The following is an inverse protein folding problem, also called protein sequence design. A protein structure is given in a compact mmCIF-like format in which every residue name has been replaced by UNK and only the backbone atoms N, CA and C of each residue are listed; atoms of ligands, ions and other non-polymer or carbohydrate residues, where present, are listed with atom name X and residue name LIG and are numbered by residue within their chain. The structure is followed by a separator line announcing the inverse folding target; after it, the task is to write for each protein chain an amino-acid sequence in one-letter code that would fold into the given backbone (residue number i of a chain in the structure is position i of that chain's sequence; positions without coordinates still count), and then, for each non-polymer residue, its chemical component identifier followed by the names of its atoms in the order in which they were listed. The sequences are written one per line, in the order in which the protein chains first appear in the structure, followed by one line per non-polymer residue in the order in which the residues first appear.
data_IF_626263569036
#
_entry.id   IF_626263569036
#
_cell.length_a   1.000
_cell.length_b   1.000
_cell.length_c   1.000
_cell.angle_alpha   90.00
_cell.angle_beta   90.00
_cell.angle_gamma   90.00
#
_symmetry.space_group_name_H-M   'P 1'
#
loop_
_entity.id
_entity.type
_entity.pdbx_description
1 polymer ?
#
# COMPACT_ATOMS: atom_id res chain seq x y z
N UNK A 1 11.15 20.15 0.63
CA UNK A 1 11.87 19.41 1.39
C UNK A 1 13.01 18.40 1.00
N UNK A 2 14.55 18.61 1.20
CA UNK A 2 15.41 17.66 0.95
C UNK A 2 15.29 16.56 2.03
N UNK A 3 14.45 15.79 2.11
CA UNK A 3 14.34 15.02 3.11
C UNK A 3 15.33 13.76 3.06
N UNK A 4 15.02 13.70 1.56
CA UNK A 4 15.61 11.99 1.27
C UNK A 4 17.35 12.25 1.00
N UNK A 5 17.83 13.50 1.68
CA UNK A 5 19.20 13.24 0.98
C UNK A 5 19.72 12.87 -0.57
N UNK A 6 18.97 12.53 -1.67
CA UNK A 6 18.85 11.86 -3.03
C UNK A 6 19.25 13.19 -3.81
N UNK A 7 20.76 11.91 -3.93
CA UNK A 7 21.51 12.54 -5.39
C UNK A 7 21.17 11.60 -6.82
N UNK A 8 21.22 12.58 -7.89
CA UNK A 8 20.97 11.89 -9.20
C UNK A 8 21.70 11.70 -10.21
N UNK A 9 22.72 10.86 -11.08
CA UNK A 9 23.21 11.47 -12.08
C UNK A 9 22.48 10.67 -13.70
N UNK A 10 21.87 11.60 -14.06
CA UNK A 10 21.18 11.58 -15.32
C UNK A 10 22.78 11.49 -16.79
N UNK A 11 21.69 10.51 -17.08
CA UNK A 11 23.12 10.45 -18.32
C UNK A 11 22.18 9.82 -20.45
N UNK A 12 23.12 10.24 -20.91
CA UNK A 12 22.78 9.75 -22.22
C UNK A 12 23.74 9.57 -23.21
N UNK A 13 23.10 8.77 -24.51
CA UNK A 13 24.28 8.16 -25.35
C UNK A 13 23.03 8.51 -27.02
N UNK A 14 23.74 8.97 -27.86
CA UNK A 14 22.89 8.83 -29.07
C UNK A 14 23.82 8.50 -30.53
N UNK A 15 23.05 7.18 -31.05
CA UNK A 15 23.77 6.56 -32.64
C UNK A 15 22.83 7.23 -33.17
N UNK A 16 23.72 7.94 -34.62
CA UNK A 16 23.35 8.19 -35.98
C UNK A 16 23.16 7.59 -36.99
N UNK A 17 22.19 6.86 -37.77
CA UNK A 17 22.50 6.00 -38.72
C UNK A 17 21.41 6.82 -40.01
N UNK A 18 22.57 6.08 -41.09
CA UNK A 18 22.12 6.33 -42.12
C UNK A 18 21.71 5.19 -43.01
N UNK A 19 20.37 4.54 -43.66
CA UNK A 19 20.14 3.36 -44.18
C UNK A 19 20.40 2.20 -43.28
N UNK A 20 20.13 2.27 -41.33
CA UNK A 20 21.03 1.27 -40.71
C UNK A 20 22.21 1.31 -40.77
N UNK A 21 23.30 2.20 -41.24
CA UNK A 21 24.54 2.49 -40.87
C UNK A 21 24.61 3.45 -39.77
N UNK A 22 25.75 2.71 -38.89
CA UNK A 22 26.45 3.97 -37.90
C UNK A 22 27.50 5.23 -38.47
N UNK A 23 26.98 6.34 -38.31
CA UNK A 23 27.66 7.50 -39.39
C UNK A 23 28.81 7.63 -38.16
N UNK A 24 29.06 7.15 -36.83
CA UNK A 24 29.74 7.54 -36.26
C UNK A 24 30.56 8.77 -35.72
N UNK A 25 29.67 9.42 -35.95
CA UNK A 25 28.92 11.23 -36.06
C UNK A 25 28.98 11.56 -34.47
N UNK A 26 30.18 12.49 -34.35
CA UNK A 26 30.22 13.05 -32.99
C UNK A 26 28.81 14.25 -32.93
N UNK A 27 28.95 14.97 -32.30
CA UNK A 27 28.08 15.66 -31.56
C UNK A 27 28.36 17.17 -32.52
N UNK A 28 27.73 17.91 -33.47
CA UNK A 28 28.41 19.29 -33.98
C UNK A 28 28.42 19.98 -32.57
N UNK A 29 27.70 20.14 -32.21
CA UNK A 29 27.42 21.22 -30.45
C UNK A 29 27.14 20.34 -29.73
N UNK A 30 27.61 20.79 -28.35
CA UNK A 30 27.49 20.08 -27.14
C UNK A 30 27.02 21.19 -25.70
N UNK A 31 25.77 21.85 -25.74
CA UNK A 31 25.62 22.56 -25.00
C UNK A 31 25.10 21.93 -23.82
N UNK A 32 25.94 22.85 -22.36
CA UNK A 32 25.37 22.43 -20.80
C UNK A 32 24.55 23.37 -19.89
N UNK A 33 23.83 23.10 -19.60
CA UNK A 33 23.29 24.54 -18.52
C UNK A 33 22.54 23.72 -17.43
N UNK A 34 22.39 24.48 -16.47
CA UNK A 34 22.01 24.64 -15.24
C UNK A 34 20.98 23.54 -14.89
N UNK A 35 20.15 23.17 -16.17
CA UNK A 35 18.77 22.23 -15.70
C UNK A 35 18.99 21.32 -17.17
N UNK A 36 19.96 21.33 -18.18
CA UNK A 36 19.74 20.71 -19.15
C UNK A 36 21.19 20.41 -19.65
N UNK A 37 21.27 19.20 -20.54
CA UNK A 37 22.26 18.78 -21.72
C UNK A 37 21.67 18.65 -23.06
N UNK A 38 22.38 19.22 -24.13
CA UNK A 38 22.10 19.16 -25.12
C UNK A 38 22.93 18.55 -26.39
N UNK A 39 22.76 17.94 -27.01
CA UNK A 39 23.37 17.27 -28.12
C UNK A 39 22.91 17.73 -29.69
N UNK A 40 23.55 18.39 -30.41
CA UNK A 40 22.98 18.24 -31.80
C UNK A 40 23.85 17.51 -32.87
N UNK A 41 23.07 17.17 -33.40
CA UNK A 41 23.87 16.45 -34.96
C UNK A 41 22.82 17.28 -36.47
N UNK A 42 23.66 16.80 -37.36
CA UNK A 42 23.36 17.36 -38.80
C UNK A 42 23.74 16.14 -39.73
N UNK A 43 22.92 15.42 -40.53
CA UNK A 43 22.80 14.38 -40.99
C UNK A 43 22.36 14.88 -42.59
N UNK A 44 22.88 14.80 -43.16
CA UNK A 44 22.45 14.79 -45.13
C UNK A 44 21.83 13.52 -45.19
N UNK A 45 20.48 13.29 -45.52
CA UNK A 45 19.97 12.37 -45.66
C UNK A 45 19.22 12.44 -47.52
N UNK A 46 19.50 11.54 -48.51
CA UNK A 46 18.98 11.90 -49.56
C UNK A 46 17.15 11.40 -49.65
N UNK A 47 16.98 11.62 -50.53
CA UNK A 47 15.49 11.15 -50.83
C UNK A 47 15.18 9.33 -50.88
N UNK A 48 14.96 9.15 -50.04
CA UNK A 48 14.79 7.55 -50.03
C UNK A 48 15.31 6.87 -48.93
N UNK A 49 16.39 7.77 -48.67
CA UNK A 49 17.09 7.61 -47.56
C UNK A 49 16.44 7.66 -46.10
N UNK A 50 17.01 7.00 -44.89
CA UNK A 50 16.22 6.77 -43.84
C UNK A 50 17.56 6.94 -42.65
N UNK A 51 17.31 8.60 -41.96
CA UNK A 51 18.32 8.84 -41.07
C UNK A 51 17.50 8.27 -39.70
N UNK A 52 18.03 7.86 -38.84
CA UNK A 52 17.76 6.96 -37.46
C UNK A 52 18.55 7.96 -36.74
N UNK A 53 18.09 7.82 -35.19
CA UNK A 53 18.58 7.95 -33.74
C UNK A 53 18.17 6.96 -32.93
N UNK A 54 18.94 6.16 -32.09
CA UNK A 54 19.70 5.16 -31.60
C UNK A 54 19.66 6.09 -30.07
N UNK A 55 18.69 5.62 -29.16
CA UNK A 55 19.24 6.83 -27.87
C UNK A 55 19.11 6.17 -26.34
N UNK A 56 20.24 6.04 -25.87
CA UNK A 56 19.96 5.02 -24.68
C UNK A 56 20.04 6.63 -23.63
N UNK A 57 18.87 5.98 -22.41
CA UNK A 57 19.44 7.44 -21.47
C UNK A 57 18.77 6.71 -20.55
N UNK A 58 19.16 7.20 -18.89
CA UNK A 58 18.69 7.34 -17.77
C UNK A 58 19.29 7.47 -16.87
N UNK A 59 19.27 6.96 -15.41
CA UNK A 59 19.60 7.63 -14.11
C UNK A 59 20.40 6.36 -13.71
N UNK A 60 21.06 7.59 -12.41
CA UNK A 60 21.56 6.32 -11.48
C UNK A 60 21.84 6.96 -10.49
N UNK A 61 21.27 6.25 -9.15
CA UNK A 61 20.59 7.27 -7.72
C UNK A 61 21.55 6.83 -6.65
N UNK A 62 21.83 7.84 -5.88
CA UNK A 62 22.54 7.29 -4.55
C UNK A 62 22.21 6.64 -3.67
N UNK A 63 20.78 5.80 -3.51
CA UNK A 63 20.32 4.80 -2.81
C UNK A 63 21.01 3.51 -3.45
N UNK A 64 21.58 3.35 -5.12
CA UNK A 64 22.33 2.05 -5.43
C UNK A 64 23.62 1.88 -5.79
N UNK A 65 24.04 3.17 -5.63
CA UNK A 65 25.72 3.47 -5.56
C UNK A 65 26.20 4.87 -4.64
N UNK A 66 27.51 4.71 -4.40
CA UNK A 66 28.36 5.76 -3.32
C UNK A 66 27.66 7.02 -4.20
N UNK A 67 27.43 8.25 -3.43
CA UNK A 67 27.00 9.44 -4.20
C UNK A 67 28.51 10.10 -5.40
N UNK A 68 29.66 9.69 -4.58
CA UNK A 68 30.91 10.18 -5.20
C UNK A 68 31.54 9.47 -6.00
N UNK A 69 30.22 8.41 -6.65
CA UNK A 69 30.51 7.65 -7.98
C UNK A 69 29.45 7.41 -8.79
N UNK A 70 28.50 7.90 -8.57
CA UNK A 70 27.42 8.15 -9.64
C UNK A 70 27.53 8.40 -11.30
N UNK A 71 28.62 9.49 -11.42
CA UNK A 71 28.90 9.42 -12.95
C UNK A 71 29.53 8.13 -13.64
N UNK A 72 30.79 7.56 -12.82
CA UNK A 72 31.43 6.54 -12.64
C UNK A 72 30.04 5.10 -13.28
N UNK A 73 29.57 5.51 -12.64
CA UNK A 73 28.19 4.00 -12.49
C UNK A 73 27.63 4.12 -14.07
N UNK A 74 26.93 5.45 -14.33
CA UNK A 74 26.70 6.59 -15.44
C UNK A 74 27.23 5.91 -16.36
N UNK A 75 28.73 5.85 -16.56
CA UNK A 75 29.15 5.52 -17.83
C UNK A 75 29.08 3.93 -17.95
N UNK A 76 29.67 3.46 -16.85
CA UNK A 76 29.33 1.75 -17.10
C UNK A 76 28.22 1.38 -16.92
N UNK A 77 26.84 2.06 -16.91
CA UNK A 77 25.46 1.56 -17.86
C UNK A 77 25.32 2.35 -18.90
N UNK A 78 25.30 3.42 -19.50
CA UNK A 78 25.66 3.79 -21.12
C UNK A 78 26.74 2.54 -21.75
N UNK A 79 28.02 1.86 -21.35
CA UNK A 79 28.86 1.33 -22.15
C UNK A 79 28.31 -0.36 -22.13
N UNK A 80 27.39 -0.48 -21.11
CA UNK A 80 27.20 -1.83 -21.24
C UNK A 80 25.89 -1.98 -22.13
N UNK A 81 25.18 -0.85 -22.26
CA UNK A 81 23.62 -0.88 -23.27
C UNK A 81 24.35 -0.85 -24.16
N UNK A 82 25.42 0.09 -24.97
CA UNK A 82 25.66 0.19 -25.86
C UNK A 82 26.62 -1.01 -26.49
N UNK A 83 27.38 -1.36 -25.33
CA UNK A 83 27.70 -3.14 -25.96
C UNK A 83 26.64 -4.48 -26.06
N UNK A 84 25.74 -4.12 -25.79
CA UNK A 84 24.54 -4.83 -25.73
C UNK A 84 23.44 -4.67 -27.57
N UNK A 85 23.60 -2.83 -27.58
CA UNK A 85 22.28 -2.61 -28.32
C UNK A 85 20.81 -3.00 -28.23
N UNK A 86 20.29 -2.26 -28.75
CA UNK A 86 19.07 -1.89 -28.82
C UNK A 86 18.16 -2.95 -28.99
N UNK A 87 18.63 -3.86 -30.07
CA UNK A 87 18.05 -5.07 -30.65
C UNK A 87 17.56 -6.05 -29.53
N UNK A 88 18.59 -6.72 -28.75
CA UNK A 88 19.44 -7.12 -27.85
C UNK A 88 18.38 -6.34 -26.24
N UNK A 89 18.65 -5.80 -26.05
CA UNK A 89 17.63 -4.78 -24.89
C UNK A 89 16.03 -4.88 -25.39
N UNK A 90 15.76 -4.76 -26.10
CA UNK A 90 14.10 -4.95 -26.72
C UNK A 90 14.09 -6.40 -26.58
N UNK A 91 14.99 -7.75 -27.07
CA UNK A 91 14.42 -9.26 -26.79
C UNK A 91 14.26 -9.20 -25.46
N UNK A 92 15.64 -8.69 -24.70
CA UNK A 92 15.04 -8.79 -22.90
C UNK A 92 14.00 -8.30 -22.49
N UNK A 93 13.41 -7.09 -22.46
CA UNK A 93 12.10 -7.00 -22.26
C UNK A 93 11.43 -7.96 -22.98
N UNK A 94 11.40 -8.02 -23.91
CA UNK A 94 10.17 -8.78 -24.58
C UNK A 94 10.07 -10.50 -23.90
N UNK A 95 11.37 -11.10 -23.68
CA UNK A 95 11.22 -12.12 -22.57
C UNK A 95 10.85 -11.70 -20.88
N UNK A 96 11.27 -10.86 -20.52
CA UNK A 96 10.82 -10.17 -19.16
C UNK A 96 9.05 -10.68 -18.95
N UNK A 97 8.76 -9.76 -20.10
CA UNK A 97 7.80 -9.56 -20.00
C UNK A 97 6.57 -10.74 -20.55
N UNK A 98 7.08 -11.63 -21.14
CA UNK A 98 6.42 -12.76 -21.31
C UNK A 98 6.63 -13.93 -20.35
N UNK A 99 7.60 -13.52 -19.17
CA UNK A 99 7.80 -14.29 -17.77
C UNK A 99 6.66 -14.06 -17.31
N UNK A 100 6.54 -12.70 -17.24
CA UNK A 100 5.49 -12.19 -16.21
C UNK A 100 4.17 -12.31 -16.77
N UNK A 101 3.90 -12.54 -17.98
CA UNK A 101 2.39 -12.91 -18.51
C UNK A 101 2.00 -14.61 -18.49
N UNK A 102 3.03 -15.12 -18.16
CA UNK A 102 2.87 -16.67 -18.04
C UNK A 102 2.01 -17.14 -16.63
N UNK A 103 2.83 -16.07 -15.62
CA UNK A 103 2.42 -16.34 -14.05
C UNK A 103 0.69 -15.66 -13.79
N UNK A 104 1.15 -14.50 -14.39
CA UNK A 104 -0.34 -13.18 -14.11
C UNK A 104 -0.88 -12.71 -15.10
N UNK A 105 -1.49 -13.77 -16.33
CA UNK A 105 -2.24 -13.25 -17.81
C UNK A 105 -3.89 -14.28 -16.77
N UNK A 106 -4.14 -13.55 -17.29
CA UNK A 106 -6.28 -13.59 -17.09
C UNK A 106 -7.12 -13.56 -18.52
N UNK A 107 -7.18 -15.25 -18.91
CA UNK A 107 -7.78 -15.37 -20.40
C UNK A 107 -9.61 -14.64 -19.72
N UNK A 108 -10.45 -13.83 -20.38
CA UNK A 108 -11.41 -13.48 -20.72
C UNK A 108 -12.11 -14.18 -21.69
N UNK A 109 -12.80 -15.32 -22.00
CA UNK A 109 -13.45 -15.88 -23.50
C UNK A 109 -14.98 -14.91 -23.84
N UNK A 110 -15.16 -14.80 -25.17
CA UNK A 110 -16.62 -13.75 -25.39
C UNK A 110 -16.17 -12.05 -25.10
N UNK A 111 -15.26 -11.65 -23.78
CA UNK A 111 -15.77 -10.12 -24.10
C UNK A 111 -14.04 -9.76 -23.94
N UNK A 112 -13.78 -8.81 -25.43
CA UNK A 112 -12.84 -8.38 -26.09
C UNK A 112 -12.12 -7.02 -24.60
N UNK A 113 -13.46 -6.34 -24.35
CA UNK A 113 -13.56 -5.33 -23.25
C UNK A 113 -12.80 -5.83 -22.15
N UNK A 114 -13.36 -6.40 -21.36
CA UNK A 114 -12.89 -6.63 -20.24
C UNK A 114 -11.60 -7.60 -19.97
N UNK A 115 -11.11 -8.12 -21.55
CA UNK A 115 -10.10 -9.06 -21.86
C UNK A 115 -8.67 -8.00 -21.61
N UNK A 116 -8.91 -6.44 -22.61
CA UNK A 116 -8.13 -6.05 -22.34
C UNK A 116 -7.96 -4.80 -21.18
N UNK A 117 -9.03 -4.79 -20.48
CA UNK A 117 -8.94 -4.07 -18.85
C UNK A 117 -8.33 -4.62 -17.80
N UNK A 118 -8.37 -6.20 -18.07
CA UNK A 118 -7.55 -6.98 -17.14
C UNK A 118 -6.77 -7.36 -16.97
N UNK A 119 -5.82 -7.17 -18.42
CA UNK A 119 -4.35 -6.92 -18.81
C UNK A 119 -3.65 -5.91 -18.84
N UNK A 120 -4.75 -4.41 -18.92
CA UNK A 120 -4.65 -3.32 -18.43
C UNK A 120 -3.69 -3.07 -17.13
N UNK A 121 -4.82 -3.45 -16.23
CA UNK A 121 -4.62 -3.55 -14.98
C UNK A 121 -3.24 -4.37 -14.42
N UNK A 122 -2.93 -5.88 -14.65
CA UNK A 122 -1.70 -6.81 -14.51
C UNK A 122 -0.93 -6.06 -15.16
N UNK A 123 -0.77 -5.40 -16.20
CA UNK A 123 0.19 -4.38 -16.38
C UNK A 123 1.02 -3.42 -15.81
N UNK A 124 -0.13 -2.36 -15.48
CA UNK A 124 -0.09 -1.50 -14.42
C UNK A 124 0.93 -1.79 -12.99
N UNK A 125 0.08 -2.86 -12.45
CA UNK A 125 0.82 -3.61 -11.30
C UNK A 125 2.08 -3.55 -11.67
N UNK A 126 2.75 -4.55 -12.55
CA UNK A 126 3.63 -4.63 -12.79
C UNK A 126 4.92 -3.82 -13.00
N UNK A 127 4.59 -3.03 -14.12
CA UNK A 127 5.29 -1.70 -13.96
C UNK A 127 5.40 -0.67 -12.86
N UNK A 128 5.01 -1.31 -11.62
CA UNK A 128 4.56 -0.40 -10.81
C UNK A 128 5.56 -0.32 -9.34
N UNK A 129 5.41 -2.69 -9.22
CA UNK A 129 6.23 -2.74 -8.50
C UNK A 129 6.55 -4.34 -8.97
N UNK A 130 7.78 -4.94 -8.79
CA UNK A 130 8.15 -6.07 -9.66
C UNK A 130 8.63 -7.11 -8.12
N UNK A 131 9.00 -6.04 -7.17
CA UNK A 131 9.63 -6.96 -5.37
C UNK A 131 11.00 -7.58 -5.50
N UNK A 132 11.98 -6.58 -6.43
CA UNK A 132 13.05 -6.61 -5.94
C UNK A 132 13.79 -5.59 -5.41
N UNK A 133 13.31 -4.90 -4.99
CA UNK A 133 13.65 -3.97 -3.95
C UNK A 133 12.80 -4.15 -2.17
N UNK A 134 13.08 -4.72 -1.03
CA UNK A 134 12.17 -4.47 -0.10
C UNK A 134 12.43 -3.04 0.67
N UNK A 135 12.88 -2.02 -0.05
CA UNK A 135 12.67 -0.77 0.23
C UNK A 135 12.21 0.35 -0.33
N UNK A 136 11.53 -0.48 -1.52
CA UNK A 136 10.13 0.00 -2.24
C UNK A 136 8.58 -0.74 -1.98
N UNK A 137 7.98 0.19 -1.98
CA UNK A 137 6.30 -0.33 -2.41
C UNK A 137 5.36 0.20 -3.08
N UNK A 138 4.07 0.40 -2.87
CA UNK A 138 3.30 0.46 -4.35
C UNK A 138 2.51 1.57 -4.16
N UNK A 139 2.73 2.70 -4.51
CA UNK A 139 2.10 4.36 -4.33
C UNK A 139 0.25 3.92 -5.02
N UNK A 140 -0.47 4.71 -5.02
CA UNK A 140 -1.82 4.65 -5.36
C UNK A 140 -1.94 5.24 -6.57
N UNK A 141 -0.85 5.61 -7.55
CA UNK A 141 -0.81 5.81 -8.76
C UNK A 141 0.63 5.36 -9.41
N UNK A 142 1.11 4.71 -8.39
CA UNK A 142 2.51 4.46 -9.35
C UNK A 142 3.37 5.16 -9.84
N UNK A 143 3.96 5.25 -11.09
CA UNK A 143 4.39 6.40 -11.36
C UNK A 143 4.26 7.29 -12.33
N UNK A 144 3.08 6.79 -12.82
CA UNK A 144 2.08 7.55 -13.68
C UNK A 144 1.76 8.79 -13.43
N UNK A 145 2.28 9.76 -12.50
CA UNK A 145 2.01 11.09 -12.07
C UNK A 145 2.00 11.54 -10.64
N UNK A 146 2.47 13.07 -10.76
CA UNK A 146 2.80 13.29 -9.26
C UNK A 146 1.84 13.88 -7.96
N UNK A 147 0.42 12.99 -8.41
CA UNK A 147 -0.69 13.05 -7.09
C UNK A 147 -0.56 12.08 -6.28
N UNK A 148 -0.50 11.98 -4.78
CA UNK A 148 -0.52 11.56 -4.00
C UNK A 148 1.38 10.79 -4.10
N UNK A 149 2.11 11.66 -4.73
CA UNK A 149 3.41 11.95 -4.63
C UNK A 149 4.29 10.66 -4.34
N UNK A 150 3.78 9.79 -5.27
CA UNK A 150 4.67 7.96 -5.20
C UNK A 150 4.77 7.52 -3.56
N UNK A 151 4.00 8.24 -2.63
CA UNK A 151 3.88 7.47 -1.29
C UNK A 151 3.12 5.93 -1.07
N UNK A 152 3.80 5.88 -0.25
CA UNK A 152 2.80 4.44 0.45
C UNK A 152 1.13 4.55 1.28
N UNK A 153 -0.04 3.89 0.76
CA UNK A 153 -0.66 3.81 2.03
C UNK A 153 -0.95 2.51 2.13
N UNK A 154 -1.92 2.42 2.91
CA UNK A 154 -2.66 1.00 3.55
C UNK A 154 -3.11 0.07 2.10
N UNK A 155 -3.17 0.67 0.84
CA UNK A 155 -3.87 -0.11 -0.41
C UNK A 155 -2.61 -1.24 -0.81
N UNK A 156 -1.66 -1.02 -0.58
CA UNK A 156 -0.66 -2.40 -0.33
C UNK A 156 -1.17 -3.50 0.25
N UNK A 157 -1.71 -3.09 1.53
CA UNK A 157 -1.91 -4.38 2.20
C UNK A 157 -2.92 -4.86 2.06
N UNK A 158 -4.15 -3.68 1.87
CA UNK A 158 -5.28 -3.99 1.61
C UNK A 158 -5.51 -4.92 0.16
N UNK A 159 -4.88 -4.46 -0.98
CA UNK A 159 -5.18 -4.95 -1.99
C UNK A 159 -4.45 -5.12 -3.14
N UNK A 160 -3.25 -4.90 -3.23
CA UNK A 160 -2.26 -5.28 -3.80
C UNK A 160 -1.58 -6.72 -3.76
N UNK A 161 -1.16 -6.97 -2.38
CA UNK A 161 -0.47 -7.91 -1.95
C UNK A 161 -1.55 -9.13 -2.62
N UNK A 162 -2.56 -9.45 -2.23
CA UNK A 162 -3.17 -10.64 -3.01
C UNK A 162 -2.75 -11.16 -4.42
N UNK A 163 -2.36 -9.86 -4.77
CA UNK A 163 -1.85 -10.13 -6.55
C UNK A 163 -0.75 -10.16 -6.66
N UNK A 164 0.04 -10.07 -5.78
CA UNK A 164 1.58 -10.37 -5.93
C UNK A 164 1.80 -11.83 -5.49
N UNK A 165 1.26 -12.49 -4.08
CA UNK A 165 0.96 -13.77 -3.97
C UNK A 165 0.72 -14.55 -4.69
N UNK A 166 -0.46 -14.52 -5.47
CA UNK A 166 -1.08 -15.11 -6.42
C UNK A 166 -0.05 -15.40 -8.12
N UNK A 167 0.78 -14.20 -8.51
CA UNK A 167 1.39 -14.01 -9.49
C UNK A 167 2.82 -13.59 -9.67
N UNK A 168 3.24 -14.01 -8.64
CA UNK A 168 5.07 -13.67 -8.19
C UNK A 168 5.88 -14.55 -7.37
N UNK A 169 7.11 -14.73 -7.21
CA UNK A 169 7.63 -15.73 -6.15
C UNK A 169 7.21 -15.29 -4.57
N UNK A 170 7.07 -15.45 -4.39
CA UNK A 170 6.71 -15.58 -2.44
C UNK A 170 7.55 -14.03 -2.01
N UNK A 171 8.73 -14.05 -2.55
CA UNK A 171 9.36 -13.29 -2.02
C UNK A 171 9.20 -11.69 -2.40
N UNK A 172 8.19 -11.78 -2.96
CA UNK A 172 7.64 -10.26 -3.55
C UNK A 172 7.01 -9.70 -3.21
N UNK A 173 5.97 -10.48 -2.17
CA UNK A 173 4.63 -10.47 -1.07
C UNK A 173 5.51 -10.06 0.08
N UNK A 174 6.46 -11.25 0.51
CA UNK A 174 7.47 -10.84 1.46
C UNK A 174 8.05 -9.90 1.46
N UNK A 175 8.78 -9.17 0.62
CA UNK A 175 9.59 -8.02 0.35
C UNK A 175 8.60 -6.70 0.88
N UNK A 176 7.02 -6.80 0.06
CA UNK A 176 6.42 -5.52 0.83
C UNK A 176 6.13 -5.53 2.72
N UNK A 177 5.89 -6.86 2.69
CA UNK A 177 5.90 -6.94 4.53
C UNK A 177 7.42 -6.62 5.26
N UNK A 178 8.28 -6.73 4.59
CA UNK A 178 9.57 -5.95 5.14
C UNK A 178 9.81 -4.91 4.90
N UNK A 179 9.11 -3.85 4.26
CA UNK A 179 8.96 -2.56 3.85
C UNK A 179 8.81 -1.88 5.42
N UNK A 180 7.74 -2.56 5.53
CA UNK A 180 6.67 -2.08 6.67
C UNK A 180 7.69 -2.57 8.07
N UNK A 181 8.60 -3.66 8.40
CA UNK A 181 9.05 -4.00 9.05
C UNK A 181 10.18 -3.06 9.09
N UNK A 182 10.91 -2.40 8.24
CA UNK A 182 12.04 -1.91 8.18
C UNK A 182 11.24 -0.18 8.85
N UNK A 183 10.47 -0.15 8.69
CA UNK A 183 9.53 1.08 9.39
C UNK A 183 9.38 1.25 10.42
N UNK A 184 8.82 -0.20 11.24
CA UNK A 184 8.59 -0.37 13.14
C UNK A 184 8.73 0.96 13.85
N UNK A 185 10.10 0.79 13.46
CA UNK A 185 10.72 2.43 14.56
C UNK A 185 10.30 3.26 14.19
N UNK A 186 9.87 4.03 12.86
CA UNK A 186 9.07 4.94 12.73
C UNK A 186 7.98 5.22 13.16
N UNK A 187 7.05 3.95 12.89
CA UNK A 187 5.77 3.74 13.53
C UNK A 187 5.80 4.29 14.97
N UNK A 188 6.62 3.55 16.07
CA UNK A 188 6.78 4.12 17.28
C UNK A 188 6.89 5.37 17.17
N UNK A 189 8.27 6.19 16.40
CA UNK A 189 8.13 7.22 16.90
C UNK A 189 6.94 8.33 16.58
N UNK A 190 5.99 7.68 15.57
CA UNK A 190 4.92 8.41 15.64
C UNK A 190 3.83 8.27 16.60
N UNK A 191 3.69 6.89 16.75
CA UNK A 191 2.45 7.14 18.19
C UNK A 191 3.05 7.84 19.49
N UNK A 192 4.28 7.68 19.82
CA UNK A 192 4.95 8.57 20.70
C UNK A 192 4.87 10.69 20.70
N UNK A 193 4.57 10.53 19.31
CA UNK A 193 4.07 11.95 18.83
C UNK A 193 2.96 12.00 19.64
N UNK A 194 1.93 11.11 19.31
CA UNK A 194 0.52 11.31 19.75
C UNK A 194 0.51 10.92 21.31
N UNK A 195 1.51 10.56 22.10
CA UNK A 195 1.33 10.17 23.57
C UNK A 195 1.07 9.08 23.99
N UNK A 196 1.31 7.36 22.69
CA UNK A 196 1.58 5.96 23.00
C UNK A 196 2.82 6.15 23.37
N UNK A 197 3.10 4.87 24.32
CA UNK A 197 4.07 4.79 24.91
C UNK A 197 3.87 3.19 24.73
N UNK A 198 5.23 2.68 25.37
CA UNK A 198 5.76 1.04 26.22
C UNK A 198 6.15 0.47 24.17
N UNK A 199 6.43 1.49 23.25
CA UNK A 199 6.45 0.51 21.85
C UNK A 199 5.54 0.02 21.28
N UNK A 200 4.15 1.02 21.33
CA UNK A 200 2.83 1.04 20.86
C UNK A 200 3.51 1.40 19.19
N UNK A 201 3.20 1.22 18.22
CA UNK A 201 3.69 1.28 16.79
C UNK A 201 2.57 2.20 15.84
N UNK A 202 1.93 3.03 15.63
CA UNK A 202 0.97 3.90 14.22
C UNK A 202 1.77 3.81 13.05
N UNK A 203 1.29 3.14 12.25
CA UNK A 203 1.93 3.25 11.17
C UNK A 203 1.54 4.40 10.63
N UNK A 204 2.31 5.35 9.68
CA UNK A 204 1.80 6.56 9.28
C UNK A 204 0.49 6.27 8.12
N UNK A 205 -0.06 7.11 7.72
CA UNK A 205 -1.06 6.84 6.37
C UNK A 205 -0.86 7.17 5.33
N UNK A 206 0.68 8.21 5.17
CA UNK A 206 1.30 8.36 4.34
C UNK A 206 2.70 8.35 3.94
N UNK A 207 3.26 7.61 3.63
CA UNK A 207 4.92 7.68 3.81
C UNK A 207 5.53 7.50 3.03
N UNK A 208 6.60 7.73 2.48
CA UNK A 208 8.22 7.70 1.98
C UNK A 208 9.03 6.75 2.71
N UNK A 209 9.26 7.33 3.81
CA UNK A 209 10.80 6.82 4.43
C UNK A 209 10.20 6.41 6.20
N UNK A 210 9.02 5.87 6.10
CA UNK A 210 8.33 5.40 7.78
C UNK A 210 7.84 6.59 8.91
N UNK A 211 8.34 7.85 8.24
CA UNK A 211 7.56 9.12 8.53
C UNK A 211 6.24 8.94 7.94
N UNK A 212 5.03 10.25 8.84
CA UNK A 212 4.09 11.02 8.44
C UNK A 212 4.44 12.05 7.56
N UNK A 213 3.71 11.73 5.73
CA UNK A 213 4.08 13.01 5.16
C UNK A 213 2.88 13.31 5.00
N UNK A 214 1.25 12.97 5.45
CA UNK A 214 0.18 13.84 5.00
C UNK A 214 0.28 15.03 6.09
N UNK A 215 -0.59 15.83 6.03
CA UNK A 215 -1.05 17.48 6.81
C UNK A 215 -2.60 17.39 6.67
N UNK A 216 -3.60 16.46 6.90
CA UNK A 216 -5.26 16.56 6.98
C UNK A 216 -5.34 15.67 8.12
N UNK A 217 -5.39 16.46 9.41
CA UNK A 217 -5.59 15.40 10.57
C UNK A 217 -6.42 14.29 11.05
N UNK A 218 -7.73 14.75 9.82
CA UNK A 218 -8.95 13.76 9.67
C UNK A 218 -8.61 11.99 9.53
N UNK A 219 -7.95 12.38 8.14
CA UNK A 219 -7.39 11.06 7.58
C UNK A 219 -5.65 10.30 8.35
N UNK A 220 -4.95 11.66 8.60
CA UNK A 220 -3.57 11.02 9.17
C UNK A 220 -3.55 10.91 10.60
N UNK A 221 -4.74 11.35 11.85
CA UNK A 221 -4.31 10.19 13.06
C UNK A 221 -5.42 9.76 13.19
N UNK A 222 -7.22 9.70 12.63
CA UNK A 222 -7.89 9.52 13.14
C UNK A 222 -7.73 7.85 11.99
N UNK A 223 -7.75 7.54 10.67
CA UNK A 223 -7.88 6.73 9.79
C UNK A 223 -6.98 5.73 10.44
N UNK A 224 -6.97 4.98 11.40
CA UNK A 224 -6.17 4.10 12.23
C UNK A 224 -6.11 2.85 11.82
N UNK A 225 -7.18 2.34 11.32
CA UNK A 225 -7.62 0.74 10.68
C UNK A 225 -5.98 0.22 9.88
N UNK A 226 -5.65 1.11 9.11
CA UNK A 226 -4.10 0.55 8.31
C UNK A 226 -3.28 -0.43 9.45
N UNK A 227 -3.49 -0.02 10.64
CA UNK A 227 -2.51 -1.33 11.29
C UNK A 227 -2.78 -2.57 11.41
N UNK A 228 -4.24 -2.68 11.03
CA UNK A 228 -4.77 -3.32 11.20
C UNK A 228 -4.84 -4.21 9.73
N UNK A 229 -5.20 -3.19 8.54
CA UNK A 229 -4.24 -3.99 7.16
C UNK A 229 -3.02 -4.75 7.50
N UNK A 230 -2.45 -3.94 7.64
CA UNK A 230 -0.60 -4.67 7.95
C UNK A 230 -0.61 -5.63 8.63
N UNK A 231 -1.44 -5.79 9.57
CA UNK A 231 -1.10 -7.19 10.63
C UNK A 231 -2.16 -8.73 9.71
N UNK A 232 -3.19 -8.24 9.11
CA UNK A 232 -3.80 -8.62 8.26
C UNK A 232 -3.09 -9.18 6.84
N UNK A 233 -2.29 -8.72 6.81
CA UNK A 233 -1.20 -8.59 5.62
C UNK A 233 0.13 -10.10 5.96
N UNK A 234 0.11 -9.59 7.60
CA UNK A 234 1.01 -11.03 7.72
C UNK A 234 0.75 -11.95 7.94
N UNK A 235 -1.05 -12.03 8.10
CA UNK A 235 -1.51 -13.44 8.61
C UNK A 235 -1.97 -14.05 6.95
N UNK A 236 -2.46 -13.05 6.21
CA UNK A 236 -2.83 -13.59 4.99
C UNK A 236 -1.63 -13.94 4.20
N UNK A 237 -0.48 -13.32 4.34
CA UNK A 237 0.78 -13.96 3.29
C UNK A 237 0.99 -15.41 4.44
N UNK A 238 1.25 -15.72 5.39
CA UNK A 238 1.48 -17.21 5.84
C UNK A 238 0.30 -17.85 5.51
N UNK A 239 -1.19 -17.30 5.49
CA UNK A 239 -2.16 -18.48 4.91
C UNK A 239 -2.29 -18.89 3.64
N UNK A 240 -1.61 -17.99 2.89
CA UNK A 240 -1.55 -18.07 1.46
C UNK A 240 -0.53 -18.78 0.68
N UNK A 241 0.77 -18.83 1.68
CA UNK A 241 2.35 -19.53 1.13
C UNK A 241 1.95 -20.75 1.90
N UNK A 242 2.09 -20.51 2.93
CA UNK A 242 2.06 -21.76 4.40
C UNK A 242 3.93 -21.23 4.84
N UNK A 243 4.56 -20.26 4.02
CA UNK A 243 5.80 -19.86 4.85
C UNK A 243 5.36 -19.25 6.11
N UNK A 244 5.22 -19.91 7.51
CA UNK A 244 5.44 -19.45 8.64
C UNK A 244 7.00 -18.83 9.01
N UNK A 245 8.04 -18.80 8.11
CA UNK A 245 9.24 -18.47 8.78
C UNK A 245 9.17 -16.04 8.89
N UNK A 246 8.29 -15.70 8.30
CA UNK A 246 8.53 -14.11 8.21
C UNK A 246 8.07 -14.02 9.55
N UNK A 247 6.94 -14.72 10.56
CA UNK A 247 6.36 -14.18 11.74
C UNK A 247 7.91 -14.38 12.77
N UNK A 248 8.16 -15.44 13.00
CA UNK A 248 9.21 -15.18 13.79
C UNK A 248 10.68 -14.17 13.37
N UNK A 249 10.84 -14.07 12.15
CA UNK A 249 11.68 -13.63 12.02
C UNK A 249 11.90 -11.50 11.67
N UNK A 250 10.34 -11.30 12.10
CA UNK A 250 10.11 -9.87 11.70
C UNK A 250 8.83 -9.87 11.98
N UNK A 251 7.71 -10.24 11.35
CA UNK A 251 6.17 -10.19 11.95
C UNK A 251 5.76 -10.01 13.11
N UNK A 252 6.01 -10.79 14.00
CA UNK A 252 5.63 -10.61 15.42
C UNK A 252 6.14 -9.83 16.59
N UNK A 253 7.41 -8.80 15.74
CA UNK A 253 7.89 -7.37 16.48
C UNK A 253 6.47 -5.99 16.05
N UNK A 254 6.26 -6.36 14.73
CA UNK A 254 4.87 -5.60 14.11
C UNK A 254 3.70 -5.76 14.58
N UNK A 255 3.08 -7.07 14.74
CA UNK A 255 2.43 -7.55 15.16
C UNK A 255 2.27 -6.87 16.77
N UNK A 256 3.08 -7.11 17.78
CA UNK A 256 3.19 -6.31 19.13
C UNK A 256 3.28 -5.56 18.97
N UNK A 257 3.81 -4.36 18.72
CA UNK A 257 3.67 -2.41 17.75
C UNK A 257 2.51 -2.45 18.17
N UNK A 258 1.52 -3.29 16.96
CA UNK A 258 0.28 -2.47 16.31
C UNK A 258 -0.42 -3.24 17.97
N UNK A 259 -0.18 -4.27 18.16
CA UNK A 259 -1.28 -4.69 19.64
C UNK A 259 -1.36 -3.52 20.69
N UNK A 260 0.10 -3.23 21.13
CA UNK A 260 0.05 -2.27 22.48
C UNK A 260 -0.40 -0.79 21.62
N UNK A 261 -0.78 -0.45 20.58
CA UNK A 261 -1.22 0.50 20.11
C UNK A 261 -2.80 0.29 20.24
N UNK A 262 -2.83 -0.94 19.78
CA UNK A 262 -5.09 -0.85 19.67
C UNK A 262 -5.11 -1.14 21.32
N UNK A 263 -4.30 -1.64 22.14
CA UNK A 263 -4.85 -1.44 23.77
C UNK A 263 -4.60 -0.04 24.28
N UNK A 264 -3.61 0.71 24.01
CA UNK A 264 -3.83 1.83 24.48
C UNK A 264 -4.55 3.26 23.89
N UNK A 265 -5.45 2.73 22.59
CA UNK A 265 -6.13 3.12 21.70
C UNK A 265 -7.95 3.03 22.10
N UNK A 266 -7.97 2.07 22.38
CA UNK A 266 -9.30 1.04 23.15
C UNK A 266 -9.20 2.41 24.69
N UNK A 267 -10.90 2.94 25.05
CA UNK A 267 -11.36 2.98 26.13
C UNK A 267 -12.22 2.33 26.46
N UNK A 268 -11.89 2.12 28.11
CA UNK A 268 -13.07 1.18 28.94
C UNK A 268 -14.28 2.20 29.00
N UNK A 269 -15.17 1.84 28.38
CA UNK A 269 -16.31 2.89 28.59
C UNK A 269 -17.51 2.25 29.88
N UNK A 270 -17.55 2.31 31.05
CA UNK A 270 -18.19 2.28 31.82
C UNK A 270 -19.52 2.55 31.65
N UNK A 271 -20.42 3.15 30.52
CA UNK A 271 -21.77 3.06 30.02
C UNK A 271 -21.89 2.27 29.64
N UNK A 272 -21.44 1.50 28.67
CA UNK A 272 -21.25 -0.15 27.72
C UNK A 272 -20.94 -0.98 28.46
N UNK A 273 -20.20 -0.86 29.64
CA UNK A 273 -19.16 -1.75 29.84
C UNK A 273 -18.31 -2.49 29.02
N UNK A 274 -18.08 -1.78 27.83
CA UNK A 274 -17.02 -2.39 27.00
C UNK A 274 -16.30 -1.61 26.84
N UNK A 275 -15.32 -2.05 25.91
CA UNK A 275 -14.00 -1.55 25.32
C UNK A 275 -14.64 -0.63 24.12
N UNK A 276 -14.57 0.60 23.48
CA UNK A 276 -14.64 1.54 22.53
C UNK A 276 -13.91 2.20 21.82
N UNK A 277 -13.80 2.48 20.51
CA UNK A 277 -13.02 3.40 20.08
C UNK A 277 -13.55 4.41 19.51
N UNK A 278 -13.06 5.78 20.36
CA UNK A 278 -13.73 7.09 19.90
C UNK A 278 -13.23 7.65 18.95
N UNK A 279 -13.75 8.75 17.73
CA UNK A 279 -13.07 9.35 17.56
C UNK A 279 -11.93 8.86 16.27
N UNK A 280 -12.79 8.29 15.32
CA UNK A 280 -11.75 7.50 14.50
C UNK A 280 -12.02 7.90 12.98
N UNK A 281 -11.81 7.35 11.84
CA UNK A 281 -12.30 7.22 10.46
C UNK A 281 -11.99 6.11 9.81
N UNK A 282 -13.18 5.87 9.63
CA UNK A 282 -13.27 4.15 8.70
C UNK A 282 -13.11 4.35 7.42
N UNK A 283 -12.88 3.32 6.64
CA UNK A 283 -12.58 3.78 5.00
C UNK A 283 -13.58 4.27 4.49
N UNK A 284 -14.64 4.77 5.14
CA UNK A 284 -15.38 5.52 4.63
C UNK A 284 -15.13 7.27 4.94
N UNK A 285 -14.37 7.58 4.13
CA UNK A 285 -13.71 9.24 4.49
C UNK A 285 -14.56 10.00 4.10
N UNK A 286 -15.97 9.72 4.26
CA UNK A 286 -17.02 10.81 3.53
C UNK A 286 -17.51 10.99 5.02
N UNK A 287 -17.04 10.56 5.83
CA UNK A 287 -17.57 10.67 7.42
C UNK A 287 -16.10 10.45 8.39
N UNK A 288 -15.72 10.94 8.93
CA UNK A 288 -14.89 11.26 10.46
C UNK A 288 -15.41 11.79 11.57
N UNK A 289 -14.00 11.25 12.73
CA UNK A 289 -14.22 11.99 14.15
C UNK A 289 -15.68 10.87 14.27
N UNK A 290 -15.58 10.02 13.83
CA UNK A 290 -16.69 9.29 15.35
C UNK A 290 -16.33 8.14 16.06
N UNK A 291 -17.94 7.34 16.17
CA UNK A 291 -17.43 6.39 17.28
C UNK A 291 -18.05 4.91 16.93
N UNK A 292 -16.87 4.17 17.25
CA UNK A 292 -17.31 2.91 17.16
C UNK A 292 -17.47 2.38 16.18
N UNK A 293 -16.56 2.79 14.89
CA UNK A 293 -16.46 2.19 13.53
C UNK A 293 -16.14 0.29 13.52
N UNK A 294 -17.40 0.01 12.94
CA UNK A 294 -17.34 -1.46 13.48
C UNK A 294 -16.28 -1.96 12.60
N UNK A 295 -15.46 -1.74 11.59
CA UNK A 295 -14.52 -1.90 11.02
C UNK A 295 -13.16 -2.15 11.85
N UNK A 296 -12.93 -0.78 12.10
CA UNK A 296 -11.93 -0.20 12.82
C UNK A 296 -11.77 -1.21 14.61
N UNK A 297 -12.90 -1.22 14.73
CA UNK A 297 -13.23 -2.03 16.16
C UNK A 297 -12.77 -3.67 15.82
N UNK A 298 -13.60 -4.00 14.81
CA UNK A 298 -13.02 -5.47 14.09
C UNK A 298 -11.71 -6.15 14.50
N UNK A 299 -10.57 -5.18 13.29
CA UNK A 299 -9.67 -5.43 13.17
C UNK A 299 -8.85 -5.32 14.39
N UNK A 300 -8.95 -4.09 15.01
CA UNK A 300 -8.56 -4.05 16.35
C UNK A 300 -8.73 -5.75 17.24
N UNK A 301 -9.54 -5.64 17.56
CA UNK A 301 -9.86 -7.02 17.99
C UNK A 301 -9.30 -8.44 17.75
N UNK A 302 -9.49 -8.28 16.40
CA UNK A 302 -9.02 -9.18 15.35
C UNK A 302 -7.49 -9.42 15.89
N UNK A 303 -6.58 -7.93 15.66
CA UNK A 303 -4.96 -8.07 15.74
C UNK A 303 -4.92 -8.18 17.05
N UNK A 304 -5.50 -8.26 18.05
CA UNK A 304 -4.54 -8.73 19.40
C UNK A 304 -5.05 -10.02 19.48
N UNK A 305 -6.14 -10.87 19.25
CA UNK A 305 -6.17 -12.45 19.04
C UNK A 305 -5.17 -13.14 18.04
N UNK A 306 -5.07 -12.32 17.10
CA UNK A 306 -3.88 -13.38 16.35
C UNK A 306 -2.47 -13.10 16.99
N UNK A 307 -2.27 -11.89 17.67
CA UNK A 307 -1.09 -11.28 18.09
C UNK A 307 -0.77 -12.41 19.49
N UNK A 308 -1.83 -12.46 20.19
CA UNK A 308 -1.75 -13.58 21.03
C UNK A 308 -1.77 -15.27 20.31
N UNK A 309 -1.91 -15.29 19.48
CA UNK A 309 -2.32 -16.85 18.67
C UNK A 309 -0.44 -16.98 18.88
N UNK A 310 0.04 -15.78 18.00
CA UNK A 310 1.29 -15.91 17.20
C UNK A 310 2.27 -15.93 18.28
N UNK A 311 2.69 -15.44 19.43
CA UNK A 311 3.05 -15.60 20.75
C UNK A 311 3.24 -16.52 21.08
N UNK A 312 1.91 -17.55 21.21
CA UNK A 312 1.91 -18.67 21.61
C UNK A 312 2.74 -20.18 21.22
N UNK A 313 2.14 -19.27 19.81
CA UNK A 313 2.74 -20.46 18.73
C UNK A 313 4.15 -20.45 18.51
N UNK A 314 4.80 -19.32 18.75
CA UNK A 314 6.23 -19.06 18.21
C UNK A 314 6.96 -19.06 19.66
N UNK A 315 6.53 -19.14 21.16
CA UNK A 315 6.72 -19.53 22.20
C UNK A 315 7.20 -21.42 22.07
N UNK A 316 6.42 -22.08 21.73
CA UNK A 316 5.84 -23.27 21.62
C UNK A 316 6.93 -23.91 20.05
N UNK A 317 6.85 -23.55 18.85
CA UNK A 317 7.69 -23.94 17.98
C UNK A 317 9.37 -23.36 17.34
N UNK A 318 9.33 -21.90 18.09
CA UNK A 318 10.36 -20.87 17.37
C UNK A 318 10.66 -20.71 19.24
N UNK A 319 11.31 -21.31 19.81
CA UNK A 319 11.95 -20.97 21.56
C UNK A 319 12.61 -19.37 21.48
N UNK A 320 13.80 -19.92 20.48
CA UNK A 320 14.91 -19.23 19.98
C UNK A 320 14.65 -17.45 20.13
N UNK A 321 13.66 -17.72 18.68
CA UNK A 321 13.20 -16.44 18.49
C UNK A 321 12.17 -16.07 19.54
N UNK A 322 11.16 -16.75 19.89
CA UNK A 322 10.36 -16.40 21.11
C UNK A 322 11.38 -15.51 21.96
N UNK A 323 12.46 -16.05 22.81
CA UNK A 323 13.38 -15.17 23.52
C UNK A 323 14.22 -13.84 23.05
N UNK A 324 14.21 -13.66 21.90
CA UNK A 324 14.89 -12.63 21.48
C UNK A 324 14.02 -11.49 21.69
N UNK A 325 12.59 -12.04 20.98
CA UNK A 325 11.90 -10.80 20.04
C UNK A 325 11.42 -10.42 21.82
N UNK A 326 11.01 -11.38 22.71
CA UNK A 326 10.41 -10.79 23.99
C UNK A 326 11.52 -9.99 24.66
N UNK A 327 13.02 -10.28 25.10
CA UNK A 327 13.91 -9.38 25.18
C UNK A 327 13.99 -7.50 24.38
N UNK A 328 13.91 -8.08 22.98
CA UNK A 328 13.44 -6.68 22.39
C UNK A 328 12.44 -6.08 22.77
N UNK A 329 11.47 -6.18 23.13
CA UNK A 329 9.83 -5.91 22.82
C UNK A 329 9.57 -5.50 24.48
N UNK A 330 10.43 -6.63 25.59
CA UNK A 330 9.74 -5.98 26.98
C UNK A 330 8.81 -6.44 27.60
N UNK A 331 8.44 -7.30 26.66
CA UNK A 331 6.92 -8.19 26.82
C UNK A 331 6.63 -8.58 27.63
N UNK A 332 5.64 -8.70 28.82
CA UNK A 332 5.16 -9.51 29.66
C UNK A 332 3.86 -9.76 29.90
N UNK A 333 4.01 -11.33 30.81
CA UNK A 333 2.67 -11.58 30.81
C UNK A 333 1.28 -10.76 31.15
N UNK A 334 1.70 -9.80 32.29
CA UNK A 334 0.40 -8.37 32.63
C UNK A 334 -0.16 -7.90 31.21
N UNK A 335 0.58 -7.47 30.75
CA UNK A 335 0.69 -6.55 28.75
C UNK A 335 -0.41 -7.60 28.56
N UNK A 336 -0.19 -8.67 28.23
CA UNK A 336 -0.68 -9.71 27.16
C UNK A 336 -2.29 -9.85 27.77
N UNK A 337 -2.20 -9.83 29.17
CA UNK A 337 -3.67 -9.83 30.12
C UNK A 337 -4.51 -8.55 29.42
N UNK A 338 -3.77 -7.61 29.77
CA UNK A 338 -4.92 -6.62 29.16
C UNK A 338 -5.12 -5.84 27.82
N UNK A 339 -4.44 -6.89 27.06
CA UNK A 339 -4.31 -7.31 25.60
C UNK A 339 -5.76 -7.52 25.04
N UNK A 340 -5.90 -8.68 26.09
CA UNK A 340 -6.65 -9.75 25.83
C UNK A 340 -8.20 -9.23 26.92
N UNK A 341 -7.88 -8.53 27.86
CA UNK A 341 -9.42 -8.02 28.44
C UNK A 341 -9.70 -6.85 27.01
N UNK A 342 -9.17 -6.15 26.08
CA UNK A 342 -9.82 -5.69 25.26
C UNK A 342 -10.21 -5.76 24.34
N UNK A 343 -9.86 -6.83 23.95
CA UNK A 343 -10.32 -7.76 22.84
C UNK A 343 -11.75 -8.33 22.80
N UNK A 344 -11.60 -9.13 24.19
CA UNK A 344 -13.14 -9.91 24.77
C UNK A 344 -14.23 -8.78 25.15
N UNK A 345 -13.50 -7.80 25.41
CA UNK A 345 -14.41 -6.83 25.69
C UNK A 345 -15.14 -5.32 24.78
N UNK A 346 -14.32 -5.57 23.52
CA UNK A 346 -14.37 -4.83 22.30
C UNK A 346 -16.41 -4.57 21.90
N UNK A 347 -17.21 -3.65 21.76
CA UNK A 347 -18.07 -3.12 21.71
C UNK A 347 -18.02 -3.31 19.72
N UNK A 348 -19.19 -3.35 19.31
CA UNK A 348 -19.59 -3.46 17.73
C UNK A 348 -21.09 -2.85 17.87
N UNK A 349 -21.36 -1.70 17.02
CA UNK A 349 -22.75 -1.37 17.07
C UNK A 349 -23.35 -1.77 16.01
N UNK A 350 -24.54 -2.46 16.81
CA UNK A 350 -25.52 -3.62 15.94
C UNK A 350 -26.70 -3.26 15.91
N UNK A 351 -27.59 -3.05 14.84
CA UNK A 351 -29.16 -2.72 14.48
C UNK A 351 -30.01 -4.03 14.73
N UNK A 352 -30.66 -4.49 15.74
CA UNK A 352 -31.29 -5.38 16.02
C UNK A 352 -32.68 -5.51 14.85
N UNK A 353 -33.10 -4.26 14.62
CA UNK A 353 -34.11 -3.98 13.70
C UNK A 353 -33.83 -4.95 11.99
N UNK A 354 -32.88 -3.81 11.42
CA UNK A 354 -31.93 -4.49 10.11
C UNK A 354 -31.37 -5.31 10.34
N UNK A 355 -30.77 -6.19 11.88
CA UNK A 355 -30.00 -7.15 11.57
C UNK A 355 -28.72 -6.83 11.58
N UNK A 356 -27.97 -5.91 11.09
CA UNK A 356 -26.86 -5.55 10.42
C UNK A 356 -25.73 -4.91 11.73
N UNK A 357 -24.44 -4.99 11.73
CA UNK A 357 -23.14 -4.04 12.20
C UNK A 357 -23.60 -2.77 11.82
N UNK A 358 -23.43 -1.70 12.15
CA UNK A 358 -23.24 -0.27 12.07
C UNK A 358 -22.33 0.19 11.52
N UNK A 359 -21.98 1.11 10.57
CA UNK A 359 -21.08 1.50 10.18
C UNK A 359 -20.19 2.13 11.26
N UNK A 360 -21.07 2.74 12.33
CA UNK A 360 -20.59 3.21 13.09
C UNK A 360 -21.91 3.38 14.18
N UNK A 361 -21.98 4.06 15.89
CA UNK A 361 -22.79 4.42 16.48
C UNK A 361 -23.12 6.13 15.52
N UNK A 362 -24.41 6.30 15.44
CA UNK A 362 -25.24 7.31 14.98
C UNK A 362 -25.50 6.98 13.65
N UNK A 363 -24.84 5.88 12.54
CA UNK A 363 -25.66 5.77 11.38
C UNK A 363 -27.23 6.10 11.02
N UNK A 364 -27.69 5.62 11.53
CA UNK A 364 -29.35 5.55 11.68
C UNK A 364 -29.97 6.49 11.91
N UNK A 365 -29.44 7.25 12.38
CA UNK A 365 -29.82 8.74 12.98
C UNK A 365 -30.03 10.30 11.16
N UNK A 366 -29.23 9.55 10.71
CA UNK A 366 -29.09 10.02 9.04
C UNK A 366 -30.30 9.88 8.35
N UNK A 367 -30.62 10.56 7.24
CA UNK A 367 -31.42 10.93 6.22
C UNK A 367 -31.18 8.96 5.17
N UNK A 368 -31.49 8.37 4.89
CA UNK A 368 -31.13 7.25 4.59
C UNK A 368 -31.71 7.02 2.87
N UNK A 369 -31.56 7.94 2.40
CA UNK A 369 -31.88 8.12 1.06
C UNK A 369 -30.73 7.36 0.48
N UNK A 370 -31.55 6.18 -0.84
CA UNK A 370 -30.14 5.38 -1.35
C UNK A 370 -29.69 6.22 -2.63
N UNK A 371 -28.60 5.88 -3.23
CA UNK A 371 -28.36 6.61 -3.93
C UNK A 371 -28.38 6.69 -5.76
N UNK A 372 -29.29 5.89 -5.72
CA UNK A 372 -30.58 5.78 -7.05
C UNK A 372 -31.90 6.66 -6.45
N UNK A 373 -31.87 7.07 -5.75
CA UNK A 373 -32.96 7.89 -5.17
C UNK A 373 -32.18 9.65 -5.11
N UNK A 374 -31.30 9.51 -4.82
CA UNK A 374 -30.65 10.87 -5.29
C UNK A 374 -30.71 11.61 -6.39
N UNK A 375 -31.03 12.65 -6.64
CA UNK A 375 -31.17 13.75 -7.96
C UNK A 375 -30.10 13.90 -8.46
N UNK A 376 -29.72 13.17 -9.64
CA UNK A 376 -28.32 13.26 -10.32
C UNK A 376 -27.84 14.71 -10.85
N UNK A 377 -28.59 15.69 -10.59
CA UNK A 377 -27.98 16.85 -10.54
C UNK A 377 -26.87 17.41 -9.69
N UNK A 378 -27.08 16.78 -8.42
CA UNK A 378 -26.76 16.71 -7.14
C UNK A 378 -25.65 15.52 -6.90
N UNK A 379 -24.81 15.16 -8.08
CA UNK A 379 -23.74 13.94 -8.29
C UNK A 379 -22.66 14.34 -8.85
N UNK A 380 -21.64 14.23 -8.99
CA UNK A 380 -20.84 13.83 -7.25
C UNK A 380 -20.90 14.57 -6.37
N UNK A 381 -20.86 14.11 -5.29
CA UNK A 381 -21.41 14.93 -4.15
C UNK A 381 -20.59 15.62 -3.85
N UNK A 382 -19.00 15.01 -3.84
CA UNK A 382 -17.92 15.70 -2.87
C UNK A 382 -17.55 17.33 -4.24
N UNK A 383 -17.98 17.03 -5.56
CA UNK A 383 -18.22 18.79 -5.93
C UNK A 383 -19.26 19.74 -5.89
N UNK A 384 -20.46 19.22 -5.60
CA UNK A 384 -21.62 19.60 -5.58
C UNK A 384 -22.11 19.94 -4.07
N UNK A 385 -22.21 18.88 -3.16
CA UNK A 385 -22.18 19.14 -1.61
C UNK A 385 -21.19 20.03 -1.01
N UNK A 386 -21.60 20.77 0.16
CA UNK A 386 -20.40 20.98 0.99
C UNK A 386 -19.78 19.97 2.13
N UNK A 387 -19.19 20.07 2.57
CA UNK A 387 -18.43 18.83 3.42
C UNK A 387 -19.06 18.81 4.52
N UNK A 388 -19.58 20.03 5.35
CA UNK A 388 -20.85 19.53 6.40
C UNK A 388 -22.12 18.72 5.84
N UNK A 389 -22.59 19.00 4.80
CA UNK A 389 -23.75 17.97 4.17
C UNK A 389 -23.16 16.42 4.05
N UNK A 390 -21.86 16.29 3.96
CA UNK A 390 -21.65 15.08 3.23
C UNK A 390 -21.37 14.19 4.45
N UNK A 391 -20.32 14.82 5.62
CA UNK A 391 -20.63 14.42 6.95
C UNK A 391 -21.89 13.71 7.86
N UNK A 392 -22.72 13.88 7.45
CA UNK A 392 -24.24 13.83 8.03
C UNK A 392 -24.99 13.26 7.55
N UNK A 393 -24.34 12.81 6.14
CA UNK A 393 -25.13 11.58 5.17
C UNK A 393 -24.64 10.87 4.98
N UNK A 394 -25.46 9.74 4.89
CA UNK A 394 -25.55 8.42 5.03
C UNK A 394 -24.75 7.72 3.88
N UNK A 395 -24.28 8.43 2.81
CA UNK A 395 -23.54 7.92 1.77
C UNK A 395 -22.21 7.51 2.23
N UNK A 396 -21.52 6.40 1.30
CA UNK A 396 -20.26 5.70 1.81
C UNK A 396 -19.19 6.08 0.50
N UNK A 397 -18.27 6.69 0.86
CA UNK A 397 -17.11 6.80 -0.10
C UNK A 397 -16.81 5.34 -0.76
N UNK A 398 -16.55 4.49 -0.07
CA UNK A 398 -16.21 3.37 -0.38
C UNK A 398 -16.50 2.21 0.58
N UNK A 399 -15.99 0.97 0.46
CA UNK A 399 -16.52 -0.12 1.34
C UNK A 399 -16.19 0.41 2.57
N UNK A 400 -17.09 -0.27 3.77
CA UNK A 400 -16.15 0.40 5.18
C UNK A 400 -16.51 -0.97 5.80
N UNK A 401 -18.08 -1.52 6.41
CA UNK A 401 -18.78 -2.73 7.34
C UNK A 401 -18.30 -3.62 6.20
N UNK A 402 -18.50 -3.59 4.55
CA UNK A 402 -18.00 -4.47 3.96
C UNK A 402 -16.57 -4.94 3.70
N UNK A 403 -15.95 -3.68 3.89
CA UNK A 403 -14.50 -3.84 4.05
C UNK A 403 -14.00 -5.09 4.80
N UNK A 404 -14.51 -4.67 6.28
CA UNK A 404 -14.67 -5.88 7.14
C UNK A 404 -15.31 -7.24 6.94
N UNK A 405 -16.16 -7.72 6.02
CA UNK A 405 -16.54 -8.68 5.96
C UNK A 405 -16.12 -9.18 4.59
N UNK A 406 -15.04 -8.25 3.99
CA UNK A 406 -14.20 -9.22 2.75
C UNK A 406 -13.45 -9.65 3.37
N UNK A 407 -12.66 -8.98 4.36
CA UNK A 407 -11.20 -9.83 5.20
C UNK A 407 -11.24 -10.78 5.72
N UNK A 408 -13.10 -10.83 6.78
CA UNK A 408 -13.37 -11.98 7.52
C UNK A 408 -14.52 -12.69 6.93
N UNK A 409 -14.37 -12.92 6.16
CA UNK A 409 -15.56 -13.53 5.02
C UNK A 409 -15.93 -14.42 5.80
N UNK A 410 -14.79 -15.59 6.34
CA UNK A 410 -15.17 -16.87 7.00
C UNK A 410 -15.78 -17.05 8.65
N UNK A 411 -15.66 -15.43 8.53
CA UNK A 411 -16.05 -15.43 10.54
C UNK A 411 -17.91 -15.61 10.21
N UNK A 412 -18.56 -15.21 9.13
CA UNK A 412 -19.55 -14.62 9.10
C UNK A 412 -20.73 -15.46 8.26
N UNK A 413 -21.55 -16.14 8.33
CA UNK A 413 -22.86 -16.75 7.54
C UNK A 413 -23.17 -15.91 6.70
N UNK A 414 -22.80 -16.83 5.33
CA UNK A 414 -23.90 -16.32 3.78
C UNK A 414 -24.42 -15.61 3.90
N UNK A 415 -25.78 -15.84 5.00
CA UNK A 415 -27.03 -14.56 5.57
C UNK A 415 -26.54 -13.62 5.84
N UNK A 416 -25.61 -13.54 6.91
CA UNK A 416 -24.80 -12.12 7.10
C UNK A 416 -24.36 -11.41 6.16
N UNK A 417 -23.52 -12.33 4.84
CA UNK A 417 -22.81 -11.41 4.13
C UNK A 417 -23.81 -10.89 3.60
N UNK A 418 -24.80 -11.38 2.46
CA UNK A 418 -25.74 -10.71 1.79
C UNK A 418 -26.57 -9.61 2.60
N UNK A 419 -26.88 -10.43 3.78
CA UNK A 419 -27.98 -8.69 4.51
C UNK A 419 -27.10 -7.64 4.40
N UNK A 420 -25.70 -7.71 5.02
CA UNK A 420 -24.98 -6.02 5.18
C UNK A 420 -24.53 -5.86 3.45
N UNK A 421 -24.63 -6.43 2.86
CA UNK A 421 -23.87 -6.40 0.85
C UNK A 421 -25.45 -5.37 1.18
N UNK A 422 -26.71 -6.11 0.96
CA UNK A 422 -28.02 -5.57 0.45
C UNK A 422 -28.33 -4.48 1.51
N UNK A 423 -27.38 -3.91 2.84
CA UNK A 423 -28.16 -3.02 3.28
C UNK A 423 -26.84 -1.33 2.59
N UNK A 424 -25.84 -1.73 2.95
CA UNK A 424 -24.73 -0.45 2.89
C UNK A 424 -24.48 -0.29 1.03
N UNK A 425 -24.68 -1.54 -0.01
CA UNK A 425 -24.55 -1.47 -1.60
C UNK A 425 -25.33 0.01 -1.67
N UNK A 426 -26.78 -0.18 -0.99
CA UNK A 426 -27.05 0.99 -1.47
C UNK A 426 -26.74 2.78 -1.50
N UNK A 427 -25.69 2.80 -0.80
CA UNK A 427 -25.64 4.25 -0.21
C UNK A 427 -24.12 4.38 -0.61
N UNK A 428 -23.46 3.51 -1.06
CA UNK A 428 -22.10 3.21 -1.58
C UNK A 428 -22.39 4.11 -3.15
#
# INVERSE_FOLDING_TARGET
TFKTHFSAATYMHNSIQLNGSDLKVAAQDVAAGQDKVQFSYVVEAGQGETASLTKFGGYTVSLNHDENNLISAAKQVINDAKAKGYDALLDEQKAAWASIWEMADITIDGDVKAQQGIRFNIFQLNQTYLGKDPRLNIGPKGFTGEKYGGSTYWDTEAYCIPFYMATKDQQVARNLLTYRYNHLEKAIENAQKLGFTNGAALYPMVTMNGEECHNEWEITFEEIHRNGAIAFAIYNFYRFTGDYSYIPEKGLEVLIGISRFWQQRATYSTNSNKYVILGVTGPNEYENNVNNNFYTNYIAKWCIDYTLEQIAKVEDEYPADHSRIMAKTNLDAAELAKWKMVADGMYFPYSEEDGVYLQQDGFLDKELVKVADLDKSQRPINQKWSWDRILRSPYIKQADVLQGFYFFEDHFTREQLEQHFDFYEPYT
#
